data_IF_019400714942
#
_entry.id   IF_019400714942
#
_cell.length_a   1.000
_cell.length_b   1.000
_cell.length_c   1.000
_cell.angle_alpha   90.00
_cell.angle_beta   90.00
_cell.angle_gamma   90.00
#
_symmetry.space_group_name_H-M   'P 1'
#
loop_
_entity.id
_entity.type
_entity.pdbx_description
1 polymer ?
#
# COMPACT_ATOMS: atom_id res chain seq x y z
N UNK A 1 58.39 -33.25 43.38
CA UNK A 1 57.67 -32.74 44.33
C UNK A 1 57.90 -31.10 43.86
N UNK A 2 56.48 -30.48 43.56
CA UNK A 2 56.70 -29.30 43.13
C UNK A 2 56.61 -29.58 41.81
N UNK A 3 55.46 -29.01 40.81
CA UNK A 3 54.58 -27.62 40.77
C UNK A 3 55.04 -26.56 39.98
N UNK A 4 54.00 -26.48 39.01
CA UNK A 4 54.27 -25.69 38.22
C UNK A 4 53.99 -24.07 38.54
N UNK A 5 54.08 -23.07 38.20
CA UNK A 5 53.21 -22.45 37.25
C UNK A 5 53.54 -21.39 36.02
N UNK A 6 53.12 -22.21 34.88
CA UNK A 6 52.82 -21.03 34.00
C UNK A 6 51.36 -19.91 34.45
N UNK A 7 52.07 -18.45 34.31
CA UNK A 7 51.06 -17.47 33.70
C UNK A 7 51.87 -16.50 34.18
N UNK A 8 52.19 -15.46 33.15
CA UNK A 8 51.66 -14.50 33.37
C UNK A 8 52.72 -13.52 32.19
N UNK A 9 51.85 -12.66 31.68
CA UNK A 9 52.02 -11.85 30.88
C UNK A 9 51.73 -11.66 29.26
N UNK A 10 50.16 -11.99 29.12
CA UNK A 10 49.18 -12.25 27.41
C UNK A 10 48.25 -10.62 27.99
N UNK A 11 48.80 -9.42 28.18
CA UNK A 11 48.36 -7.84 28.44
C UNK A 11 49.40 -7.12 27.24
N UNK A 12 48.69 -6.49 25.99
CA UNK A 12 49.23 -6.27 24.86
C UNK A 12 48.64 -6.35 23.83
N UNK A 13 47.94 -4.79 24.28
CA UNK A 13 47.48 -4.43 22.75
C UNK A 13 46.37 -4.90 21.35
N UNK A 14 44.98 -4.63 22.49
CA UNK A 14 44.34 -4.78 21.50
C UNK A 14 43.46 -3.02 21.22
N UNK A 15 44.09 -2.58 20.67
CA UNK A 15 43.80 -1.12 19.69
C UNK A 15 44.59 -1.03 18.18
N UNK A 16 43.62 -1.33 17.27
CA UNK A 16 43.39 -1.01 16.31
C UNK A 16 41.84 -1.51 15.36
N UNK A 17 41.75 -0.32 14.85
CA UNK A 17 40.92 0.51 13.87
C UNK A 17 39.19 -0.55 13.65
N UNK A 18 38.54 0.25 14.66
CA UNK A 18 37.60 1.08 14.81
C UNK A 18 36.93 1.60 13.39
N UNK A 19 37.68 1.47 12.14
CA UNK A 19 36.85 1.95 10.54
C UNK A 19 36.57 1.30 9.57
N UNK A 20 35.19 0.74 9.62
CA UNK A 20 34.62 1.55 8.85
C UNK A 20 33.17 1.27 8.46
N UNK A 21 32.03 1.56 9.42
CA UNK A 21 30.81 1.57 9.80
C UNK A 21 30.64 3.23 9.45
N UNK A 22 31.16 3.50 8.09
CA UNK A 22 29.59 4.73 7.16
C UNK A 22 28.97 3.70 7.12
N UNK A 23 27.61 3.80 8.25
CA UNK A 23 26.34 3.10 7.89
C UNK A 23 26.03 4.43 6.85
N UNK A 24 25.50 4.28 5.69
CA UNK A 24 24.57 5.31 5.07
C UNK A 24 23.27 5.20 6.06
N UNK A 25 23.43 6.00 6.52
CA UNK A 25 22.69 6.76 7.21
C UNK A 25 21.96 7.81 6.53
N UNK A 26 21.54 7.09 5.03
CA UNK A 26 20.48 8.57 4.31
C UNK A 26 19.83 9.26 5.21
N UNK A 27 20.07 10.66 5.50
CA UNK A 27 19.46 11.66 6.13
C UNK A 27 18.07 11.11 5.57
N UNK A 28 17.03 10.79 6.08
CA UNK A 28 15.67 11.06 5.84
C UNK A 28 15.13 12.28 6.20
N UNK A 29 15.18 12.98 5.31
CA UNK A 29 14.79 14.43 5.44
C UNK A 29 13.29 14.45 5.79
N UNK A 30 12.98 15.01 6.76
CA UNK A 30 11.81 14.67 7.51
C UNK A 30 10.61 15.39 6.31
N UNK A 31 9.91 14.61 5.97
CA UNK A 31 8.59 15.02 5.17
C UNK A 31 8.03 16.18 5.44
N UNK A 32 7.40 17.14 5.26
CA UNK A 32 6.68 17.79 5.61
C UNK A 32 5.56 17.84 4.86
N UNK A 33 4.25 18.60 5.79
CA UNK A 33 2.70 18.65 5.04
C UNK A 33 3.37 20.47 4.33
N UNK A 34 2.77 20.60 3.61
CA UNK A 34 2.15 22.16 2.54
C UNK A 34 0.93 22.95 3.86
N UNK A 35 0.89 23.77 3.57
CA UNK A 35 -0.10 24.78 4.52
C UNK A 35 -1.20 24.46 4.55
N UNK A 36 -1.67 23.71 2.71
CA UNK A 36 -3.19 23.39 2.62
C UNK A 36 -4.05 21.74 2.97
N UNK A 37 -2.57 20.82 3.53
CA UNK A 37 -3.01 19.87 3.97
C UNK A 37 -4.03 19.37 5.41
N UNK A 38 -3.66 21.01 6.25
CA UNK A 38 -4.76 20.57 7.88
C UNK A 38 -6.11 20.70 7.09
N UNK A 39 -6.73 22.04 6.17
CA UNK A 39 -7.68 22.15 5.45
C UNK A 39 -8.69 20.93 5.17
N UNK A 40 -7.75 20.07 4.39
CA UNK A 40 -7.79 18.73 3.32
C UNK A 40 -8.60 18.33 4.57
N UNK A 41 -7.66 17.88 5.52
CA UNK A 41 -8.02 16.42 6.23
C UNK A 41 -8.95 17.13 7.40
N UNK A 42 -9.33 18.36 7.63
CA UNK A 42 -10.51 18.58 8.91
C UNK A 42 -11.38 18.58 7.91
N UNK A 43 -11.65 18.37 6.39
CA UNK A 43 -12.84 18.11 5.69
C UNK A 43 -12.99 16.99 5.38
N UNK A 44 -12.37 15.99 5.38
CA UNK A 44 -12.77 14.61 5.80
C UNK A 44 -13.48 14.34 7.20
N UNK A 45 -12.47 14.59 8.37
CA UNK A 45 -12.90 14.47 9.65
C UNK A 45 -14.94 15.27 9.91
N UNK A 46 -15.10 16.29 9.50
CA UNK A 46 -16.13 17.02 9.47
C UNK A 46 -17.36 16.80 8.31
N UNK A 47 -17.73 15.70 8.67
CA UNK A 47 -18.48 14.84 7.61
C UNK A 47 -19.05 15.38 6.57
N UNK A 48 -18.37 16.48 5.71
CA UNK A 48 -18.62 16.69 4.38
C UNK A 48 -18.50 15.71 3.39
N UNK A 49 -19.65 16.54 2.51
CA UNK A 49 -20.29 15.81 1.39
C UNK A 49 -19.93 16.03 -0.50
N UNK A 50 -20.58 15.76 -1.01
CA UNK A 50 -20.18 16.04 -2.18
C UNK A 50 -18.36 16.55 -2.95
N UNK A 51 -18.87 17.00 -3.36
CA UNK A 51 -17.54 18.24 -4.35
C UNK A 51 -16.58 18.39 -3.48
N UNK A 52 -16.60 18.77 -1.85
CA UNK A 52 -16.00 19.02 -1.26
C UNK A 52 -14.83 18.23 -0.46
N UNK A 53 -15.47 16.83 -0.25
CA UNK A 53 -15.40 15.44 -0.04
C UNK A 53 -14.43 14.86 -0.96
N UNK A 54 -14.83 14.83 -2.22
CA UNK A 54 -14.01 14.36 -3.53
C UNK A 54 -12.66 15.17 -3.04
N UNK A 55 -12.69 16.55 -3.44
CA UNK A 55 -11.82 17.68 -3.59
C UNK A 55 -10.89 16.75 -2.43
N UNK A 56 -11.33 17.42 -1.26
CA UNK A 56 -10.17 16.61 0.13
C UNK A 56 -9.33 15.53 -0.13
N UNK A 57 -10.01 14.17 0.09
CA UNK A 57 -9.34 13.03 -0.91
C UNK A 57 -8.00 13.57 -2.12
N UNK A 58 -8.74 13.72 -2.95
CA UNK A 58 -7.54 14.20 -3.96
C UNK A 58 -6.52 15.34 -3.60
N UNK A 59 -6.65 16.13 -2.77
CA UNK A 59 -5.64 17.70 -2.04
C UNK A 59 -4.79 16.61 -1.35
N UNK A 60 -5.47 15.50 -0.42
CA UNK A 60 -4.43 14.62 0.60
C UNK A 60 -3.50 13.92 -0.29
N UNK A 61 -3.43 13.94 -1.69
CA UNK A 61 -2.33 12.97 -2.30
C UNK A 61 -1.29 13.74 -2.85
N UNK A 62 -1.15 15.32 -2.24
CA UNK A 62 0.00 16.08 -2.23
C UNK A 62 0.80 16.03 -0.86
N UNK A 63 0.20 15.37 0.11
CA UNK A 63 0.16 15.51 1.68
C UNK A 63 1.10 14.58 1.98
N UNK A 64 2.47 14.42 2.20
CA UNK A 64 3.13 12.73 2.14
C UNK A 64 2.94 12.30 3.43
N UNK A 65 3.03 13.11 4.50
CA UNK A 65 2.68 13.03 6.32
C UNK A 65 1.37 12.88 6.34
N UNK A 66 0.29 13.78 6.24
CA UNK A 66 -1.43 13.83 6.67
C UNK A 66 -1.70 12.83 5.72
N UNK A 67 -1.54 12.48 4.76
CA UNK A 67 -2.62 12.23 3.73
C UNK A 67 -2.66 10.55 3.65
N UNK A 68 -1.86 10.10 3.21
CA UNK A 68 -1.75 8.80 4.03
C UNK A 68 -2.41 8.12 5.49
N UNK A 69 -2.15 8.90 6.43
CA UNK A 69 -3.05 9.08 7.76
C UNK A 69 -4.85 9.21 7.52
N UNK A 70 -5.08 10.28 6.71
CA UNK A 70 -6.39 10.67 6.49
C UNK A 70 -7.03 10.26 5.64
N UNK A 71 -6.40 9.39 4.60
CA UNK A 71 -6.96 8.86 3.45
C UNK A 71 -7.15 7.19 4.26
N UNK A 72 -6.11 6.57 4.84
CA UNK A 72 -6.00 5.19 5.85
C UNK A 72 -6.91 5.22 6.63
N UNK A 73 -7.98 5.79 7.39
CA UNK A 73 -8.77 6.05 8.11
C UNK A 73 -9.80 6.42 7.48
N UNK A 74 -10.15 6.53 5.99
CA UNK A 74 -11.82 6.49 5.67
C UNK A 74 -11.84 5.09 4.99
N UNK A 75 -11.10 3.81 4.98
CA UNK A 75 -11.06 2.47 4.82
C UNK A 75 -11.74 1.66 6.06
N UNK A 76 -11.56 2.62 7.29
CA UNK A 76 -12.59 2.09 8.70
C UNK A 76 -13.96 2.26 8.60
N UNK A 77 -14.02 3.76 7.41
CA UNK A 77 -15.59 3.92 7.73
C UNK A 77 -16.02 4.69 6.04
N UNK A 78 -16.14 3.06 5.25
CA UNK A 78 -15.71 4.00 3.74
C UNK A 78 -16.54 4.29 3.08
N UNK A 79 -16.60 5.23 2.08
CA UNK A 79 -17.58 6.29 1.44
C UNK A 79 -18.63 5.70 1.12
N UNK A 80 -20.02 5.76 1.31
CA UNK A 80 -21.02 5.19 0.41
C UNK A 80 -21.62 5.64 -0.81
N UNK A 81 -20.95 6.87 -1.36
CA UNK A 81 -20.83 7.51 -1.87
C UNK A 81 -20.06 6.94 -3.33
N UNK A 82 -20.21 6.17 -4.54
CA UNK A 82 -19.95 5.65 -4.99
C UNK A 82 -18.45 6.24 -6.24
N UNK A 83 -18.38 7.43 -6.07
CA UNK A 83 -17.61 8.44 -6.66
C UNK A 83 -16.56 8.86 -6.03
N UNK A 84 -17.11 9.26 -4.49
CA UNK A 84 -15.72 9.12 -3.36
C UNK A 84 -15.45 8.14 -3.02
N UNK A 85 -16.07 7.07 -3.26
CA UNK A 85 -14.95 5.30 -3.03
C UNK A 85 -14.10 5.44 -4.19
N UNK A 86 -14.34 5.78 -5.19
CA UNK A 86 -13.56 5.45 -6.15
C UNK A 86 -12.03 6.28 -6.10
N UNK A 87 -12.30 7.92 -5.67
CA UNK A 87 -11.73 8.69 -5.68
C UNK A 87 -10.79 8.11 -4.33
N UNK A 88 -11.25 7.89 -3.23
CA UNK A 88 -10.38 6.88 -2.20
C UNK A 88 -9.08 6.29 -2.86
N UNK A 89 -10.09 5.09 -3.64
CA UNK A 89 -9.47 3.83 -4.23
C UNK A 89 -8.05 4.59 -5.00
N UNK A 90 -8.05 5.48 -5.91
CA UNK A 90 -6.90 6.07 -7.31
C UNK A 90 -6.37 6.73 -5.84
N UNK A 91 -6.75 7.61 -5.07
CA UNK A 91 -5.84 8.30 -3.77
C UNK A 91 -4.82 7.54 -3.33
N UNK A 92 -5.80 6.37 -2.79
CA UNK A 92 -4.49 5.39 -1.85
C UNK A 92 -4.20 4.79 -2.84
N UNK A 93 -3.97 4.16 -3.83
CA UNK A 93 -3.06 3.70 -5.48
C UNK A 93 -1.27 4.87 -5.76
N UNK A 94 -2.10 5.99 -5.27
CA UNK A 94 -0.86 6.93 -5.74
C UNK A 94 0.05 7.19 -4.69
N UNK A 95 -0.42 7.25 -3.41
CA UNK A 95 0.67 7.22 -2.40
C UNK A 95 1.04 6.32 -1.80
N UNK A 96 2.62 6.18 -2.11
CA UNK A 96 3.18 4.69 -1.57
C UNK A 96 3.67 4.66 -0.02
N UNK A 97 2.90 4.23 0.50
CA UNK A 97 2.50 4.22 2.27
C UNK A 97 2.14 3.01 2.71
N UNK A 98 3.01 2.78 3.73
CA UNK A 98 2.62 1.31 4.56
C UNK A 98 1.65 1.36 5.12
N UNK A 99 1.22 2.76 5.47
CA UNK A 99 -0.54 2.97 6.32
C UNK A 99 -1.76 2.90 5.16
N UNK A 100 -1.27 2.73 4.15
CA UNK A 100 -2.39 2.32 3.10
C UNK A 100 -2.30 1.55 2.55
N UNK A 101 -1.09 1.05 1.99
CA UNK A 101 -1.15 -0.38 2.27
C UNK A 101 -1.87 -1.88 3.19
N UNK A 102 -1.78 -1.34 4.86
CA UNK A 102 -2.53 -1.89 5.71
C UNK A 102 -4.06 -1.87 5.28
N UNK A 103 -4.69 -0.60 5.26
CA UNK A 103 -6.08 -0.33 5.16
C UNK A 103 -6.83 -0.88 4.25
N UNK A 104 -6.00 -0.98 2.73
CA UNK A 104 -6.44 -1.66 1.90
C UNK A 104 -6.65 -2.87 1.76
N UNK A 105 -5.98 -3.41 2.51
CA UNK A 105 -5.95 -5.11 2.92
C UNK A 105 -7.06 -5.48 3.75
N UNK A 106 -7.20 -4.66 5.08
CA UNK A 106 -8.05 -5.01 5.67
C UNK A 106 -9.28 -4.99 5.10
N UNK A 107 -9.33 -3.43 4.50
CA UNK A 107 -11.30 -3.04 3.77
C UNK A 107 -11.25 -4.12 2.47
N UNK A 108 -10.33 -5.02 1.89
CA UNK A 108 -10.46 -5.94 0.75
C UNK A 108 -10.50 -7.26 1.43
N UNK A 109 -9.78 -7.48 2.45
CA UNK A 109 -10.40 -9.06 3.66
C UNK A 109 -11.43 -9.15 4.33
N UNK A 110 -12.13 -7.50 4.32
CA UNK A 110 -13.42 -7.80 5.43
C UNK A 110 -14.59 -8.32 4.49
N UNK A 111 -15.32 -9.50 5.25
CA UNK A 111 -16.23 -9.44 4.45
C UNK A 111 -17.67 -9.23 4.53
N UNK A 112 -17.70 -8.52 5.73
CA UNK A 112 -18.91 -7.44 6.01
C UNK A 112 -18.82 -6.30 5.03
N UNK A 113 -17.81 -5.58 3.94
CA UNK A 113 -18.07 -4.67 3.21
C UNK A 113 -18.50 -5.23 2.09
N UNK A 114 -19.46 -4.01 1.70
CA UNK A 114 -19.87 -4.35 0.30
C UNK A 114 -18.68 -4.60 -0.97
N UNK A 115 -19.29 -5.23 -1.68
CA UNK A 115 -18.77 -5.91 -2.70
C UNK A 115 -17.60 -5.02 -3.78
N UNK A 116 -17.94 -3.62 -3.93
CA UNK A 116 -17.41 -1.90 -4.53
C UNK A 116 -16.72 -1.79 -3.50
N UNK A 117 -16.47 -1.28 -2.25
CA UNK A 117 -15.68 -1.42 -1.31
C UNK A 117 -14.43 -1.78 -1.39
N UNK A 118 -14.90 -3.62 -1.68
CA UNK A 118 -13.71 -5.07 -1.42
C UNK A 118 -12.99 -4.60 -3.08
N UNK A 119 -13.78 -4.13 -4.03
CA UNK A 119 -12.86 -3.94 -5.06
C UNK A 119 -12.17 -3.18 -5.10
N UNK A 120 -12.31 -1.76 -4.87
CA UNK A 120 -12.03 -0.27 -5.24
C UNK A 120 -10.75 -0.71 -3.78
N UNK A 121 -10.70 -1.31 -3.15
CA UNK A 121 -9.93 -1.56 -2.22
C UNK A 121 -8.36 -2.25 -2.63
N UNK A 122 -8.66 -3.53 -3.65
CA UNK A 122 -7.84 -4.32 -4.19
C UNK A 122 -7.36 -3.48 -5.11
N UNK A 123 -8.13 -2.65 -5.97
CA UNK A 123 -7.72 -1.59 -6.99
C UNK A 123 -6.23 -0.30 -6.45
N UNK A 124 -6.34 -0.41 -5.07
CA UNK A 124 -5.29 0.50 -4.57
C UNK A 124 -4.46 -0.45 -4.40
N UNK A 125 -4.22 -1.62 -3.63
CA UNK A 125 -3.77 -2.73 -3.56
C UNK A 125 -2.36 -2.97 -5.00
N UNK A 126 -3.36 -2.79 -5.81
CA UNK A 126 -2.47 -2.97 -7.30
C UNK A 126 -1.71 -1.72 -7.11
N UNK A 127 -1.95 -0.71 -7.03
CA UNK A 127 -1.12 0.87 -6.91
C UNK A 127 -0.10 0.42 -6.13
N UNK A 128 -0.07 0.19 -4.69
CA UNK A 128 0.73 -0.56 -4.05
C UNK A 128 1.77 -1.45 -4.52
N UNK A 129 0.94 -2.83 -5.36
CA UNK A 129 2.40 -3.53 -5.80
C UNK A 129 2.88 -3.31 -6.99
N UNK A 130 2.33 -2.09 -7.96
CA UNK A 130 3.36 -1.54 -9.09
C UNK A 130 2.40 0.15 -9.18
N UNK A 131 3.47 0.92 -9.17
CA UNK A 131 3.07 2.26 -9.39
C UNK A 131 1.92 2.73 -10.49
N UNK A 132 2.48 1.82 -11.63
CA UNK A 132 2.15 1.92 -13.25
C UNK A 132 0.31 1.01 -13.42
N UNK A 133 -0.06 0.55 -12.31
CA UNK A 133 -0.96 -0.70 -12.40
C UNK A 133 -2.43 -0.04 -11.83
N UNK A 134 -3.24 0.04 -12.77
CA UNK A 134 -4.53 0.31 -12.81
C UNK A 134 -5.78 -1.20 -13.00
N UNK A 135 -6.58 -0.75 -12.38
CA UNK A 135 -7.58 -2.05 -12.93
C UNK A 135 -9.13 -1.09 -13.09
N UNK A 136 -9.74 -1.61 -14.10
CA UNK A 136 -11.20 -1.20 -14.11
C UNK A 136 -12.12 -2.18 -13.84
N UNK A 137 -12.94 -2.45 -12.96
CA UNK A 137 -14.18 -3.44 -12.74
C UNK A 137 -15.58 -3.41 -13.72
N UNK A 138 -15.61 -4.88 -14.33
CA UNK A 138 -16.76 -4.32 -14.91
C UNK A 138 -18.09 -5.34 -14.16
N UNK A 139 -18.61 -5.85 -14.55
CA UNK A 139 -20.03 -6.76 -13.87
C UNK A 139 -20.53 -6.99 -15.72
N UNK A 140 -20.24 -8.17 -15.80
CA UNK A 140 -20.89 -8.85 -17.42
C UNK A 140 -22.18 -8.85 -16.72
N UNK A 141 -23.26 -9.17 -17.98
CA UNK A 141 -24.59 -9.40 -17.77
C UNK A 141 -25.20 -11.04 -17.65
N UNK A 142 -23.66 -11.90 -17.83
CA UNK A 142 -23.70 -13.13 -18.13
C UNK A 142 -22.81 -14.00 -16.93
N UNK A 143 -23.66 -15.21 -16.92
CA UNK A 143 -23.08 -15.92 -15.59
C UNK A 143 -21.84 -16.62 -16.17
N UNK A 144 -21.09 -17.49 -15.50
CA UNK A 144 -20.02 -18.10 -15.55
C UNK A 144 -18.72 -17.74 -16.66
N UNK A 145 -18.37 -16.25 -16.67
CA UNK A 145 -17.11 -16.03 -17.00
C UNK A 145 -16.11 -16.20 -16.58
N UNK A 146 -14.80 -15.93 -17.01
CA UNK A 146 -13.59 -16.04 -16.33
C UNK A 146 -13.44 -14.89 -15.55
N UNK A 147 -12.14 -14.54 -14.67
CA UNK A 147 -12.05 -13.32 -14.21
C UNK A 147 -11.39 -12.11 -14.65
N UNK A 148 -10.68 -12.86 -16.32
CA UNK A 148 -10.52 -11.33 -17.07
C UNK A 148 -11.54 -10.44 -17.71
N UNK A 149 -13.00 -11.26 -17.77
CA UNK A 149 -14.21 -10.75 -18.37
C UNK A 149 -14.89 -9.86 -17.43
N UNK A 150 -14.33 -9.55 -15.85
CA UNK A 150 -14.71 -8.71 -15.20
C UNK A 150 -13.33 -7.72 -14.37
N UNK A 151 -12.25 -7.69 -15.26
CA UNK A 151 -11.21 -6.70 -14.89
C UNK A 151 -10.49 -6.62 -16.27
N UNK A 152 -10.50 -4.97 -16.35
CA UNK A 152 -9.43 -4.93 -16.94
C UNK A 152 -8.25 -4.22 -16.15
N UNK A 153 -7.27 -4.90 -16.59
CA UNK A 153 -5.71 -4.52 -16.02
C UNK A 153 -5.02 -3.95 -16.83
N UNK A 154 -5.08 -2.63 -16.55
CA UNK A 154 -3.99 -1.49 -17.86
C UNK A 154 -2.25 -1.29 -16.92
N UNK A 155 -1.96 -0.88 -17.37
CA UNK A 155 -0.44 -0.58 -16.95
C UNK A 155 -0.34 1.31 -17.53
N UNK A 156 -0.27 2.12 -16.86
CA UNK A 156 -0.31 3.69 -17.26
C UNK A 156 1.16 3.86 -17.52
N UNK A 157 0.83 4.86 -18.62
CA UNK A 157 2.36 5.39 -19.15
C UNK A 157 3.41 6.18 -18.12
N UNK A 158 2.43 6.37 -16.87
CA UNK A 158 3.20 7.57 -15.77
C UNK A 158 3.08 6.89 -14.46
N UNK A 159 3.97 6.86 -13.58
CA UNK A 159 3.92 5.52 -12.73
C UNK A 159 3.15 6.75 -11.64
N UNK A 160 2.61 6.17 -10.50
CA UNK A 160 1.95 7.19 -9.83
C UNK A 160 2.74 6.59 -8.76
N UNK A 161 4.14 7.02 -8.20
CA UNK A 161 4.85 6.43 -7.23
C UNK A 161 5.65 7.91 -6.58
N UNK A 162 3.58 8.67 -5.66
CA UNK A 162 4.46 9.56 -4.63
C UNK A 162 4.89 8.70 -3.36
N UNK A 163 5.79 9.42 -2.58
CA UNK A 163 5.96 8.65 -1.65
C UNK A 163 5.83 9.50 -0.70
N UNK A 164 5.08 8.26 0.43
CA UNK A 164 4.11 8.94 1.56
C UNK A 164 5.54 8.81 2.64
N UNK A 165 5.23 9.09 4.01
CA UNK A 165 6.46 9.55 5.02
C UNK A 165 6.63 8.02 5.88
N UNK A 166 5.85 7.02 5.81
CA UNK A 166 6.38 5.92 6.39
C UNK A 166 6.26 4.92 4.50
N UNK A 167 7.30 4.60 3.94
CA UNK A 167 7.88 3.93 2.94
C UNK A 167 7.34 2.30 3.24
N UNK A 168 6.73 2.09 2.04
CA UNK A 168 6.83 0.37 1.78
C UNK A 168 7.96 0.01 2.16
N UNK A 169 7.07 -1.52 3.15
CA UNK A 169 7.95 -2.24 3.34
C UNK A 169 8.75 -3.44 1.57
N UNK A 170 9.53 -3.62 1.91
CA UNK A 170 10.55 -4.42 0.64
C UNK A 170 9.30 -5.67 0.54
N UNK A 171 8.48 -6.30 1.32
CA UNK A 171 7.49 -7.13 1.19
C UNK A 171 6.47 -6.56 0.33
N UNK A 172 6.36 -5.34 0.41
CA UNK A 172 5.38 -5.08 -0.14
C UNK A 172 3.79 -5.79 -1.47
N UNK A 173 5.02 -6.14 -2.51
CA UNK A 173 4.39 -6.71 -3.89
C UNK A 173 4.03 -8.61 -3.03
N UNK A 174 5.00 -8.86 -2.02
CA UNK A 174 4.56 -10.14 -1.62
C UNK A 174 3.11 -9.98 -1.14
N UNK A 175 3.03 -9.31 -0.27
CA UNK A 175 2.11 -8.84 0.67
C UNK A 175 0.50 -9.14 -0.02
N UNK A 176 0.84 -8.13 -1.17
CA UNK A 176 -0.39 -7.92 -2.35
C UNK A 176 -0.59 -9.02 -2.91
N UNK A 177 0.41 -10.33 -2.81
CA UNK A 177 0.02 -11.04 -3.86
C UNK A 177 -0.55 -12.49 -3.13
N UNK A 178 0.16 -12.20 -1.76
CA UNK A 178 -0.49 -13.28 -0.83
C UNK A 178 -2.19 -12.47 0.04
N UNK A 179 -1.99 -11.24 0.13
CA UNK A 179 -3.91 -10.95 0.12
C UNK A 179 -4.47 -11.53 -0.87
N UNK A 180 -4.13 -11.48 -2.76
CA UNK A 180 -4.90 -11.98 -3.79
C UNK A 180 -5.19 -13.11 -3.58
N UNK A 181 -4.35 -13.87 -3.20
CA UNK A 181 -4.39 -15.54 -3.21
C UNK A 181 -5.20 -15.88 -2.14
N UNK A 182 -5.35 -15.23 -0.97
CA UNK A 182 -6.30 -15.42 -0.15
C UNK A 182 -7.50 -15.52 -1.08
N UNK A 183 -7.72 -14.11 -1.14
CA UNK A 183 -8.93 -13.86 -1.93
C UNK A 183 -9.53 -14.96 -2.94
N UNK A 184 -8.32 -15.11 -3.57
CA UNK A 184 -8.62 -16.83 -4.55
C UNK A 184 -9.66 -17.39 -4.52
N UNK A 185 -10.13 -17.60 -2.80
CA UNK A 185 -10.92 -18.99 -2.53
C UNK A 185 -11.93 -17.90 -1.17
N UNK A 186 -12.50 -16.47 -2.22
CA UNK A 186 -14.02 -16.04 -1.59
C UNK A 186 -14.92 -16.64 -1.36
N UNK A 187 -16.19 -16.01 -0.70
CA UNK A 187 -16.89 -16.84 -1.15
C UNK A 187 -17.75 -15.77 -2.43
N UNK A 188 -17.36 -14.64 -2.38
CA UNK A 188 -18.19 -13.89 -3.15
C UNK A 188 -17.12 -14.11 -4.74
N UNK A 189 -18.15 -14.78 -5.66
CA UNK A 189 -17.41 -14.61 -7.09
C UNK A 189 -17.26 -14.25 -7.69
N UNK A 190 -17.44 -13.05 -7.64
CA UNK A 190 -16.72 -11.92 -8.46
C UNK A 190 -15.07 -11.25 -7.98
N UNK A 191 -15.16 -11.45 -6.73
CA UNK A 191 -14.17 -11.54 -5.58
C UNK A 191 -13.03 -12.36 -5.98
N UNK A 192 -13.04 -13.73 -6.08
CA UNK A 192 -12.78 -14.92 -6.10
C UNK A 192 -12.00 -15.09 -7.44
N UNK A 193 -13.00 -14.46 -8.42
CA UNK A 193 -12.22 -14.90 -9.93
C UNK A 193 -11.54 -13.87 -10.52
N UNK A 194 -11.98 -12.54 -9.39
CA UNK A 194 -10.49 -11.33 -9.98
C UNK A 194 -9.70 -11.87 -9.54
N UNK A 195 -9.79 -12.24 -8.60
CA UNK A 195 -8.28 -12.30 -7.52
C UNK A 195 -7.13 -13.43 -7.85
N UNK A 196 -8.69 -14.55 -8.42
CA UNK A 196 -7.48 -15.57 -9.32
C UNK A 196 -6.74 -15.29 -10.45
N UNK A 197 -8.01 -14.33 -11.46
CA UNK A 197 -6.98 -13.88 -12.68
C UNK A 197 -5.84 -12.60 -12.02
N UNK A 198 -5.35 -12.06 -10.76
CA UNK A 198 -4.90 -10.88 -10.48
C UNK A 198 -3.77 -11.82 -10.29
N UNK A 199 -3.63 -13.24 -9.07
CA UNK A 199 -2.69 -13.81 -9.04
C UNK A 199 -2.13 -14.47 -9.97
N UNK A 200 -2.67 -14.70 -11.16
CA UNK A 200 -1.64 -15.25 -12.72
C UNK A 200 -1.24 -14.33 -13.29
N UNK A 201 -1.92 -13.27 -13.22
CA UNK A 201 -0.95 -11.61 -14.34
C UNK A 201 0.23 -10.65 -13.16
N UNK A 202 0.07 -10.30 -12.19
CA UNK A 202 0.71 -10.39 -11.69
C UNK A 202 2.00 -10.20 -11.40
N UNK A 203 2.53 -11.67 -11.44
CA UNK A 203 3.64 -11.70 -11.50
C UNK A 203 4.69 -11.04 -12.59
N UNK A 204 4.32 -10.84 -13.73
CA UNK A 204 4.75 -10.64 -15.54
C UNK A 204 5.46 -9.09 -14.69
N UNK A 205 4.57 -8.42 -14.34
CA UNK A 205 4.79 -6.52 -13.83
C UNK A 205 6.26 -7.05 -12.71
N UNK A 206 6.51 -7.74 -12.15
CA UNK A 206 7.76 -7.40 -11.40
C UNK A 206 8.72 -7.29 -12.37
N UNK A 207 9.48 -6.24 -12.61
CA UNK A 207 10.99 -5.68 -13.37
C UNK A 207 11.38 -6.99 -13.51
N UNK A 208 12.50 -6.69 -14.09
CA UNK A 208 13.78 -7.87 -14.25
C UNK A 208 14.29 -7.92 -13.02
N UNK A 209 14.70 -8.78 -12.51
CA UNK A 209 15.57 -9.12 -10.82
C UNK A 209 16.48 -8.78 -11.25
#
# INVERSE_FOLDING_TARGET
>A
MELSPMSKLLRSFQALALLELIAFAGVAMAQQDGSWCAPAEASLRSSARGDTYHRAIRDLVGCPVSGPQALAAQWAHPPEDTVALQILGDASATLRDRRLLRAATSAALNTSNRREVRLTAIQALLGQFHPSLKAVYRTPAEPGLGGVAYVMLAEQDHPNDRPGAEPLPPSAQDDVLNVLRQLSSDQDEVIRKISDYLVGRLPSFQGPK
#
